data_IF_744163684190
#
_entry.id   IF_744163684190
#
_cell.length_a   1.000
_cell.length_b   1.000
_cell.length_c   1.000
_cell.angle_alpha   90.00
_cell.angle_beta   90.00
_cell.angle_gamma   90.00
#
_symmetry.space_group_name_H-M   'P 1'
#
loop_
_entity.id
_entity.type
_entity.pdbx_description
1 polymer ?
#
# COMPACT_ATOMS: atom_id res chain seq x y z
N UNK A 1 12.13 -10.81 6.97
CA UNK A 1 11.00 -10.00 6.96
C UNK A 1 10.70 -9.45 8.14
N UNK A 2 10.87 -8.11 8.05
CA UNK A 2 10.17 -7.17 9.44
C UNK A 2 8.84 -7.84 9.70
N UNK A 3 8.78 -8.46 10.89
CA UNK A 3 7.80 -9.40 11.58
C UNK A 3 6.82 -8.08 12.21
N UNK A 4 5.52 -7.91 12.23
CA UNK A 4 4.60 -7.19 12.61
C UNK A 4 3.54 -8.20 13.71
N UNK A 5 4.23 -8.32 14.97
CA UNK A 5 3.36 -8.92 15.78
C UNK A 5 1.53 -7.84 16.00
N UNK A 6 1.29 -8.12 15.33
CA UNK A 6 -0.51 -7.54 15.30
C UNK A 6 -1.26 -8.33 14.80
N UNK A 7 -2.54 -8.53 15.10
CA UNK A 7 -3.98 -8.87 14.59
C UNK A 7 -4.79 -8.17 14.48
N UNK A 8 -4.52 -6.86 14.46
CA UNK A 8 -5.99 -5.62 14.05
C UNK A 8 -5.42 -4.63 13.23
N UNK A 9 -6.09 -4.07 13.05
CA UNK A 9 -5.69 -2.72 12.12
C UNK A 9 -5.02 -1.32 13.60
N UNK A 10 -5.92 -1.76 15.06
CA UNK A 10 -5.46 -0.63 15.79
C UNK A 10 -4.05 -1.19 16.10
N UNK A 11 -3.56 -2.45 16.67
CA UNK A 11 -2.96 -2.81 17.39
C UNK A 11 -1.79 -2.81 16.15
N UNK A 12 -1.90 -3.17 15.12
CA UNK A 12 -0.78 -2.55 13.66
C UNK A 12 -0.36 -1.23 14.00
N UNK A 13 -1.15 -0.32 13.51
CA UNK A 13 -1.37 1.31 13.97
C UNK A 13 -0.29 1.82 15.38
N UNK A 14 -0.61 0.68 16.41
CA UNK A 14 0.08 1.01 17.92
C UNK A 14 1.13 0.27 17.86
N UNK A 15 1.77 -0.55 16.94
CA UNK A 15 2.91 -1.64 17.16
C UNK A 15 4.49 -0.89 17.51
N UNK A 16 4.62 -0.15 16.60
CA UNK A 16 5.69 0.54 16.68
C UNK A 16 5.77 2.38 17.15
N UNK A 17 5.81 2.28 18.41
CA UNK A 17 5.61 3.31 19.15
C UNK A 17 6.58 4.93 18.46
N UNK A 18 7.79 4.54 17.91
CA UNK A 18 8.52 5.54 17.43
C UNK A 18 8.18 6.21 16.16
N UNK A 19 7.43 5.31 16.05
CA UNK A 19 6.66 5.36 13.98
C UNK A 19 5.27 5.48 14.03
N UNK A 20 4.93 5.51 15.09
CA UNK A 20 3.78 5.16 15.15
C UNK A 20 2.89 7.39 15.23
N UNK A 21 3.49 8.30 15.11
CA UNK A 21 2.87 9.38 13.82
C UNK A 21 3.09 9.47 13.15
N UNK A 22 4.04 8.81 11.94
CA UNK A 22 4.70 8.76 10.95
C UNK A 22 3.27 7.99 10.63
N UNK A 23 2.74 6.67 10.73
CA UNK A 23 1.95 6.01 10.36
C UNK A 23 0.75 6.38 10.14
N UNK A 24 0.67 7.45 11.00
CA UNK A 24 -1.01 7.51 11.64
C UNK A 24 -1.17 9.22 10.81
N UNK A 25 -0.29 9.62 10.22
CA UNK A 25 -0.23 10.70 9.59
C UNK A 25 -0.37 10.15 8.27
N UNK A 26 -0.19 9.02 7.29
CA UNK A 26 -0.09 8.71 6.23
C UNK A 26 -1.37 7.94 6.39
N UNK A 27 -2.30 7.65 6.91
CA UNK A 27 -3.05 6.84 7.22
C UNK A 27 -4.44 7.39 7.24
N UNK A 28 -4.42 8.80 7.96
CA UNK A 28 -5.19 9.72 8.00
C UNK A 28 -5.53 10.30 6.70
N UNK A 29 -4.12 10.81 5.96
CA UNK A 29 -3.87 11.06 4.45
C UNK A 29 -4.88 10.44 3.67
N UNK A 30 -4.65 8.98 3.50
CA UNK A 30 -4.82 8.07 2.60
C UNK A 30 -6.29 8.23 2.88
N UNK A 31 -7.17 8.10 4.02
CA UNK A 31 -8.46 8.09 4.23
C UNK A 31 -8.58 9.15 3.63
N UNK A 32 -8.42 10.26 3.87
CA UNK A 32 -9.07 11.96 3.46
C UNK A 32 -9.22 12.07 2.30
N UNK A 33 -8.06 11.53 1.37
CA UNK A 33 -8.15 11.85 -0.34
C UNK A 33 -8.42 10.08 -1.30
N UNK A 34 -8.68 9.29 -0.44
CA UNK A 34 -9.09 8.20 -1.26
C UNK A 34 -10.38 7.44 0.11
N UNK A 35 -11.30 8.26 0.24
CA UNK A 35 -12.43 7.52 0.86
C UNK A 35 -13.03 6.05 0.36
N UNK A 36 -12.64 5.69 -0.96
CA UNK A 36 -13.16 4.98 -1.52
C UNK A 36 -12.59 3.86 -1.46
N UNK A 37 -11.38 3.98 -1.44
CA UNK A 37 -10.65 2.73 -0.72
C UNK A 37 -10.39 2.23 0.47
N UNK A 38 -11.57 1.35 0.92
CA UNK A 38 -11.79 0.97 2.11
C UNK A 38 -10.42 0.72 3.23
N UNK A 39 -10.30 0.83 4.19
CA UNK A 39 -9.41 0.41 4.97
C UNK A 39 -9.66 -0.89 5.73
N UNK A 40 -8.53 -1.55 6.20
CA UNK A 40 -8.26 -2.85 6.49
C UNK A 40 -7.49 -3.83 6.62
N UNK A 41 -7.22 -4.49 7.88
CA UNK A 41 -6.08 -4.83 8.39
C UNK A 41 -6.06 -6.09 7.06
N UNK A 42 -4.88 -6.41 6.67
CA UNK A 42 -4.28 -7.16 5.94
C UNK A 42 -3.54 -8.55 7.04
N UNK A 43 -3.88 -9.40 7.38
CA UNK A 43 -3.26 -10.68 8.17
C UNK A 43 -2.25 -10.97 8.03
N UNK A 44 -1.97 -11.06 6.43
CA UNK A 44 -0.85 -11.84 5.84
C UNK A 44 -1.38 -13.56 6.00
N UNK A 45 -0.75 -13.89 4.21
CA UNK A 45 -1.63 -14.87 4.04
C UNK A 45 -0.10 -16.28 4.31
N UNK A 46 -0.42 -17.44 4.94
CA UNK A 46 0.14 -18.15 5.22
C UNK A 46 1.24 -18.93 4.48
N UNK A 47 2.57 -18.98 4.71
CA UNK A 47 3.23 -19.94 4.02
C UNK A 47 2.54 -20.81 3.27
N UNK A 48 2.82 -20.94 1.94
CA UNK A 48 2.21 -22.68 0.64
C UNK A 48 0.97 -22.09 0.89
N UNK A 49 0.21 -20.55 0.48
CA UNK A 49 -0.91 -20.60 0.44
C UNK A 49 -0.62 -19.14 -1.01
N UNK A 50 -1.24 -18.63 -1.87
CA UNK A 50 -1.41 -17.78 -2.72
C UNK A 50 -1.95 -16.57 -2.46
N UNK A 51 -1.05 -15.26 -2.15
CA UNK A 51 -1.64 -14.65 -1.72
C UNK A 51 -0.62 -13.53 -0.37
N UNK A 52 -0.52 -12.28 -0.49
CA UNK A 52 0.77 -11.26 0.16
C UNK A 52 0.28 -11.88 1.47
N UNK A 53 1.61 -12.29 1.90
CA UNK A 53 2.34 -12.95 2.67
C UNK A 53 2.49 -11.99 3.87
N UNK A 54 2.65 -10.57 3.46
CA UNK A 54 2.97 -9.60 4.83
C UNK A 54 1.74 -8.96 5.24
N UNK A 55 1.65 -9.00 6.55
CA UNK A 55 0.79 -8.22 7.44
C UNK A 55 1.40 -6.71 6.93
N UNK A 56 -0.24 -5.65 6.63
CA UNK A 56 -0.05 -4.54 6.21
C UNK A 56 -1.58 -3.72 6.56
N UNK A 57 -1.55 -2.32 6.51
CA UNK A 57 -2.76 -1.61 6.67
C UNK A 57 -2.98 -1.84 5.15
N UNK A 58 -4.38 -2.63 4.43
CA UNK A 58 -5.00 -2.40 3.12
C UNK A 58 -6.04 -0.96 3.06
N UNK A 59 -6.03 -0.90 1.84
CA UNK A 59 -6.97 0.34 1.13
C UNK A 59 -7.67 0.09 -0.28
N UNK A 60 -9.09 -0.84 0.10
CA UNK A 60 -9.35 -1.37 -1.21
C UNK A 60 -8.82 -2.65 -1.57
N UNK A 61 -9.47 -3.83 -2.12
CA UNK A 61 -9.14 -4.92 -2.83
C UNK A 61 -9.45 -4.95 -3.92
N UNK A 62 -8.68 -5.95 -4.44
CA UNK A 62 -9.34 -6.83 -5.79
C UNK A 62 -8.50 -7.89 -5.88
N UNK A 63 -9.30 -9.23 -6.99
CA UNK A 63 -8.80 -9.86 -7.11
C UNK A 63 -8.21 -10.48 -8.21
N UNK A 64 -7.12 -11.37 -8.21
CA UNK A 64 -6.31 -11.68 -9.61
C UNK A 64 -6.68 -13.82 -9.41
N UNK A 65 -6.59 -14.15 -10.88
CA UNK A 65 -6.58 -15.28 -10.79
C UNK A 65 -5.43 -16.54 -10.41
N UNK A 66 -5.17 -17.39 -9.70
CA UNK A 66 -3.68 -17.91 -9.43
C UNK A 66 -3.79 -18.97 -10.00
N UNK A 67 -2.32 -19.98 -10.08
CA UNK A 67 -1.95 -20.92 -10.89
C UNK A 67 -3.72 -21.63 -11.25
N UNK A 68 -4.21 -22.45 -9.79
CA UNK A 68 -4.84 -23.19 -10.00
C UNK A 68 -6.20 -22.61 -10.22
N UNK A 69 -6.45 -21.08 -11.10
CA UNK A 69 -7.58 -20.45 -11.22
C UNK A 69 -8.61 -19.89 -9.92
N UNK A 70 -8.07 -20.09 -9.00
CA UNK A 70 -8.73 -19.90 -7.58
C UNK A 70 -8.78 -17.84 -7.98
N UNK A 71 -9.31 -17.35 -7.52
CA UNK A 71 -9.86 -15.91 -7.04
C UNK A 71 -8.45 -15.81 -5.61
N UNK A 72 -7.68 -15.35 -5.67
CA UNK A 72 -6.77 -14.57 -4.28
C UNK A 72 -6.74 -12.72 -4.95
N UNK A 73 -7.19 -12.88 -3.48
CA UNK A 73 -7.24 -11.47 -2.92
C UNK A 73 -6.04 -11.00 -2.74
N UNK A 74 -6.20 -9.17 -2.79
CA UNK A 74 -5.06 -8.19 -2.77
C UNK A 74 -5.33 -6.92 -2.62
N UNK A 75 -4.30 -6.09 -1.66
CA UNK A 75 -4.44 -4.96 -1.51
C UNK A 75 -4.59 -3.74 -2.75
N UNK A 76 -5.34 -3.53 -2.96
CA UNK A 76 -5.34 -1.99 -4.21
C UNK A 76 -4.08 -0.83 -3.69
N UNK A 77 -3.75 -0.81 -2.15
CA UNK A 77 -3.17 0.02 -1.76
C UNK A 77 -2.58 -0.58 -0.56
N UNK A 78 -1.73 -0.67 -0.23
CA UNK A 78 -0.51 -0.89 1.07
C UNK A 78 0.70 -0.38 1.77
N UNK A 79 0.13 -0.35 3.05
CA UNK A 79 0.79 0.63 4.23
C UNK A 79 1.60 -0.46 4.74
N UNK A 80 3.04 -1.06 5.00
CA UNK A 80 3.73 -2.05 5.47
C UNK A 80 4.92 -1.16 6.16
N UNK A 81 4.98 -1.73 7.49
CA UNK A 81 5.97 -1.30 8.43
C UNK A 81 7.25 -2.42 8.08
N UNK A 82 8.50 -2.39 7.82
CA UNK A 82 9.49 -2.53 7.58
C UNK A 82 10.56 -2.26 8.86
N UNK A 83 11.95 -2.71 8.72
CA UNK A 83 12.91 -2.78 9.92
C UNK A 83 13.41 -0.93 10.00
N UNK A 84 13.37 -0.60 8.92
CA UNK A 84 14.25 1.06 9.31
C UNK A 84 13.28 1.72 8.15
N UNK A 85 12.06 1.85 7.86
CA UNK A 85 11.36 2.60 6.94
C UNK A 85 9.95 1.72 6.95
N UNK A 86 9.29 3.00 6.01
CA UNK A 86 7.83 2.59 6.25
C UNK A 86 7.78 2.54 4.26
N UNK A 87 6.97 1.20 3.58
CA UNK A 87 6.70 0.75 2.50
C UNK A 87 5.18 1.27 1.66
N UNK A 88 5.15 1.53 0.81
CA UNK A 88 3.77 2.03 0.12
C UNK A 88 3.62 1.52 -1.06
N UNK A 89 2.55 0.24 -1.40
CA UNK A 89 2.54 -0.31 -2.32
C UNK A 89 1.23 0.21 -2.91
N UNK A 90 1.09 0.03 -4.65
CA UNK A 90 -0.14 0.82 -5.18
C UNK A 90 -0.39 -0.52 -6.45
N UNK A 91 -1.20 -1.04 -6.85
CA UNK A 91 -1.60 -1.83 -7.63
C UNK A 91 -2.29 -1.35 -8.89
N UNK A 92 -2.32 0.35 -8.91
CA UNK A 92 -3.44 1.10 -10.00
C UNK A 92 -1.96 1.04 -10.82
N UNK A 93 -2.61 1.09 -11.88
CA UNK A 93 -2.05 1.52 -13.28
C UNK A 93 -2.36 3.00 -14.23
N UNK A 94 -1.51 3.39 -14.86
CA UNK A 94 -1.97 4.35 -15.82
C UNK A 94 -1.70 4.10 -17.24
N UNK A 95 -2.70 3.95 -18.14
CA UNK A 95 -2.51 3.65 -19.56
C UNK A 95 -1.76 2.15 -19.29
N UNK A 96 -1.93 0.99 -18.43
CA UNK A 96 -0.97 0.24 -18.70
C UNK A 96 0.18 0.20 -17.62
N UNK A 97 0.69 1.09 -17.38
CA UNK A 97 1.98 1.45 -16.45
C UNK A 97 1.48 1.68 -15.21
N UNK A 98 2.47 0.95 -14.18
CA UNK A 98 2.36 1.69 -12.74
C UNK A 98 2.24 2.67 -12.29
N UNK A 99 1.65 2.97 -11.54
CA UNK A 99 1.40 4.35 -11.35
C UNK A 99 2.41 4.95 -10.30
N UNK A 100 3.04 4.54 -9.60
CA UNK A 100 4.06 5.00 -8.63
C UNK A 100 5.08 5.68 -9.49
N UNK A 101 5.76 5.17 -10.68
CA UNK A 101 6.65 5.89 -11.50
C UNK A 101 6.25 7.22 -11.95
N UNK A 102 4.90 7.18 -12.31
CA UNK A 102 4.22 8.33 -13.03
C UNK A 102 4.11 9.68 -11.43
N UNK A 103 4.73 9.46 -10.68
CA UNK A 103 5.12 10.56 -9.72
C UNK A 103 6.27 10.11 -9.31
N UNK A 104 7.78 9.86 -9.55
CA UNK A 104 8.60 10.03 -9.68
C UNK A 104 9.12 10.85 -9.14
N UNK A 105 10.14 11.58 -8.42
CA UNK A 105 10.62 12.45 -8.55
C UNK A 105 9.85 13.70 -7.48
N UNK A 106 8.71 13.63 -7.27
CA UNK A 106 7.77 14.48 -6.94
C UNK A 106 6.97 14.32 -5.35
N UNK A 107 7.45 13.01 -5.03
CA UNK A 107 6.73 12.47 -3.62
C UNK A 107 7.64 12.12 -2.44
N UNK A 108 8.72 12.86 -2.62
CA UNK A 108 9.58 13.88 -1.60
C UNK A 108 10.53 13.12 -1.73
N UNK A 109 11.98 12.95 -0.02
CA UNK A 109 12.98 11.89 -0.11
C UNK A 109 12.59 10.67 0.14
N UNK A 110 12.67 9.88 -0.84
CA UNK A 110 12.07 8.60 -0.53
C UNK A 110 12.63 7.46 -2.06
N UNK A 111 12.52 6.18 -1.57
CA UNK A 111 12.82 5.32 -2.72
C UNK A 111 12.06 4.76 -3.28
N UNK A 112 12.15 4.78 -4.81
CA UNK A 112 10.96 4.37 -5.51
C UNK A 112 11.39 3.23 -6.34
N UNK A 113 10.50 2.44 -5.88
CA UNK A 113 10.51 1.22 -7.23
C UNK A 113 9.20 1.11 -8.07
N UNK A 114 9.07 0.38 -8.99
CA UNK A 114 7.85 0.01 -9.92
C UNK A 114 6.57 -0.19 -9.46
N UNK A 115 6.06 -0.49 -8.19
CA UNK A 115 4.71 0.18 -8.01
C UNK A 115 5.01 0.17 -6.39
N UNK A 116 5.93 0.81 -5.88
CA UNK A 116 6.14 0.90 -4.15
C UNK A 116 7.28 2.39 -4.59
N UNK A 117 6.89 2.43 -2.91
CA UNK A 117 7.83 3.66 -2.40
C UNK A 117 8.36 3.02 -1.17
N UNK A 118 9.30 3.67 -0.22
CA UNK A 118 9.44 3.96 0.93
C UNK A 118 10.37 5.26 1.30
N UNK A 119 9.96 5.33 2.79
CA UNK A 119 10.36 6.50 3.04
C UNK A 119 10.79 6.05 4.60
N UNK A 120 11.22 6.49 5.74
CA UNK A 120 11.61 6.86 6.87
C UNK A 120 10.99 8.12 7.61
N UNK A 121 10.32 8.91 7.35
CA UNK A 121 9.67 9.85 8.29
C UNK A 121 8.43 11.04 7.79
N UNK A 122 7.02 10.72 7.83
CA UNK A 122 6.34 11.76 6.82
C UNK A 122 6.72 12.46 6.59
N UNK A 123 7.67 13.35 7.00
CA UNK A 123 7.70 14.96 7.02
C UNK A 123 9.01 14.60 5.32
N UNK A 124 9.33 13.48 5.38
CA UNK A 124 10.36 13.33 4.24
C UNK A 124 9.15 13.35 3.00
N UNK A 125 8.06 13.02 3.08
CA UNK A 125 7.38 13.34 1.57
C UNK A 125 6.59 14.36 1.27
N UNK A 126 6.50 14.60 0.44
CA UNK A 126 5.48 15.84 -0.17
C UNK A 126 4.18 15.32 -0.20
N UNK A 127 3.42 15.93 1.00
CA UNK A 127 2.35 15.58 1.56
C UNK A 127 1.39 16.03 -0.04
N UNK A 128 1.13 17.21 -0.75
CA UNK A 128 0.22 17.65 -1.97
C UNK A 128 0.50 16.37 -2.73
N UNK A 129 2.13 16.05 -3.48
CA UNK A 129 1.82 14.99 -4.28
C UNK A 129 1.34 13.10 -3.37
N UNK A 130 1.13 13.30 -2.56
CA UNK A 130 0.66 12.18 -1.88
C UNK A 130 -0.73 11.95 -1.67
N UNK A 131 -1.21 13.46 -1.82
CA UNK A 131 -2.68 13.60 -1.88
C UNK A 131 -3.05 13.18 -2.96
N UNK A 132 -2.18 13.81 -4.30
CA UNK A 132 -2.81 13.41 -5.54
C UNK A 132 -2.46 11.89 -6.52
N UNK A 133 -1.21 11.26 -5.68
CA UNK A 133 -1.22 9.93 -5.92
C UNK A 133 -2.43 9.06 -5.75
N UNK A 134 -2.78 9.22 -4.44
CA UNK A 134 -3.64 8.42 -3.79
C UNK A 134 -5.29 8.51 -4.45
N UNK A 135 -5.55 10.18 -4.24
CA UNK A 135 -6.82 10.80 -5.02
C UNK A 135 -7.00 10.17 -6.34
N UNK A 136 -5.43 9.78 -7.33
CA UNK A 136 -5.40 9.36 -8.44
C UNK A 136 -5.87 7.88 -8.70
N UNK A 137 -5.67 7.06 -7.71
CA UNK A 137 -5.39 5.53 -7.11
C UNK A 137 -7.06 5.12 -6.82
N UNK A 138 -7.44 5.88 -6.26
CA UNK A 138 -8.78 5.83 -6.03
C UNK A 138 -9.90 6.12 -7.08
N UNK A 139 -9.44 7.20 -8.01
CA UNK A 139 -10.11 7.71 -9.03
C UNK A 139 -10.32 6.52 -10.12
N UNK A 140 -9.27 5.84 -10.48
CA UNK A 140 -9.24 5.35 -11.68
C UNK A 140 -9.53 3.43 -11.19
N UNK A 141 -8.99 3.19 -9.96
CA UNK A 141 -10.00 1.98 -9.57
C UNK A 141 -11.53 1.77 -9.39
N UNK A 142 -12.18 2.85 -8.67
CA UNK A 142 -13.70 3.48 -8.90
C UNK A 142 -14.32 3.09 -10.21
N UNK A 143 -12.98 3.97 -11.42
CA UNK A 143 -13.67 3.52 -12.96
C UNK A 143 -13.67 2.11 -13.56
N UNK A 144 -12.70 1.70 -13.27
CA UNK A 144 -11.88 0.47 -13.90
C UNK A 144 -11.69 -0.50 -12.54
N UNK A 145 -12.41 -1.64 -11.52
CA UNK A 145 -12.18 -2.41 -11.00
C UNK A 145 -10.97 -3.29 -11.40
N UNK A 146 -10.84 -3.59 -12.56
CA UNK A 146 -10.11 -4.66 -13.27
C UNK A 146 -8.74 -3.88 -13.37
N UNK A 147 -8.37 -2.44 -12.89
CA UNK A 147 -7.72 -1.75 -13.69
C UNK A 147 -6.01 -2.37 -12.62
N UNK A 148 -6.23 -2.58 -11.43
CA UNK A 148 -5.34 -2.88 -10.73
C UNK A 148 -4.30 -4.33 -10.81
N UNK A 149 -3.32 -4.21 -10.78
CA UNK A 149 -2.27 -5.73 -11.17
C UNK A 149 -1.56 -5.58 -10.11
N UNK A 150 -0.84 -7.12 -9.53
CA UNK A 150 -0.38 -7.74 -8.56
C UNK A 150 0.70 -6.98 -8.56
N UNK A 151 1.42 -6.21 -7.26
CA UNK A 151 2.70 -6.06 -7.08
C UNK A 151 3.23 -7.37 -6.47
N UNK A 152 5.06 -7.10 -6.42
CA UNK A 152 5.76 -7.95 -6.00
C UNK A 152 6.03 -7.67 -4.53
N UNK A 153 5.74 -8.61 -3.60
CA UNK A 153 5.45 -7.76 -1.96
C UNK A 153 7.51 -8.30 -2.06
N UNK A 154 8.00 -6.98 -1.03
CA UNK A 154 9.40 -7.10 -0.27
C UNK A 154 10.01 -6.92 -1.82
N UNK A 155 9.44 -6.20 -2.99
CA UNK A 155 10.09 -6.07 -4.30
C UNK A 155 10.62 -4.89 -4.23
N UNK A 156 11.34 -4.48 -3.23
CA UNK A 156 11.59 -2.92 -3.28
C UNK A 156 12.86 -2.77 -4.22
#
# INVERSE_FOLDING_TARGET
>A
MFRVNADSLQAYLDFDQNRKPDLAKLHKLIQTVAPALKRYFHAGTPAGEAGMRMKMIGYGKFHYASKSGKPVEWPVAGVALQKNYISVYIAVTRAGSPLVPCYAGRLGELRTGGNNFSFEKFDDLNAPSMSALFAEAAKIFKADPENPVRYMQGGG
#
